data_IF_605703678520
#
_entry.id   IF_605703678520
#
_cell.length_a   1.000
_cell.length_b   1.000
_cell.length_c   1.000
_cell.angle_alpha   90.00
_cell.angle_beta   90.00
_cell.angle_gamma   90.00
#
_symmetry.space_group_name_H-M   'P 1'
#
loop_
_entity.id
_entity.type
_entity.pdbx_description
1 polymer ?
#
# COMPACT_ATOMS: atom_id res chain seq x y z
N UNK A 1 8.84 -3.45 5.21
CA UNK A 1 10.62 -3.08 5.07
C UNK A 1 11.10 -3.37 3.52
N UNK A 2 10.22 -3.94 2.52
CA UNK A 2 10.17 -3.78 0.96
C UNK A 2 8.86 -2.28 0.53
N UNK A 3 8.18 -2.05 1.70
CA UNK A 3 7.13 -0.76 0.83
C UNK A 3 7.81 0.49 0.91
N UNK A 4 8.88 0.43 2.26
CA UNK A 4 9.57 2.02 2.08
C UNK A 4 10.78 1.82 0.97
N UNK A 5 11.47 0.68 0.40
CA UNK A 5 12.39 0.55 -0.68
C UNK A 5 11.34 0.98 -2.16
N UNK A 6 9.72 0.73 -1.75
CA UNK A 6 9.37 0.56 -3.18
C UNK A 6 9.09 2.53 -3.25
N UNK A 7 8.56 2.77 -2.09
CA UNK A 7 8.06 4.00 -2.25
C UNK A 7 9.38 5.08 -2.35
N UNK A 8 10.60 5.17 -1.58
CA UNK A 8 11.36 5.67 -2.33
C UNK A 8 11.94 5.87 -4.04
N UNK A 9 11.87 4.28 -4.61
CA UNK A 9 12.10 4.45 -6.03
C UNK A 9 11.02 5.30 -6.54
N UNK A 10 9.74 5.57 -6.12
CA UNK A 10 8.83 6.03 -6.89
C UNK A 10 9.35 7.88 -6.14
N UNK A 11 9.75 7.86 -5.18
CA UNK A 11 9.68 9.27 -4.93
C UNK A 11 10.85 10.11 -5.70
N UNK A 12 11.79 8.64 -5.63
CA UNK A 12 13.02 9.15 -6.79
C UNK A 12 12.83 9.70 -8.51
N UNK A 13 11.82 8.78 -8.82
CA UNK A 13 10.93 9.51 -10.47
C UNK A 13 10.70 10.87 -10.27
N UNK A 14 9.53 10.87 -9.14
CA UNK A 14 9.05 12.20 -9.01
C UNK A 14 10.56 13.62 -8.72
N UNK A 15 10.92 13.03 -8.13
CA UNK A 15 12.22 14.26 -7.91
C UNK A 15 13.05 14.81 -9.21
N UNK A 16 13.66 13.24 -9.69
CA UNK A 16 14.42 14.11 -11.17
C UNK A 16 13.35 14.75 -12.30
N UNK A 17 12.31 14.37 -12.25
CA UNK A 17 10.98 15.20 -13.09
C UNK A 17 11.43 16.28 -12.51
N UNK A 18 10.81 16.68 -11.31
CA UNK A 18 11.22 18.14 -10.40
C UNK A 18 12.45 18.51 -10.96
N UNK A 19 13.76 18.44 -10.97
CA UNK A 19 15.07 18.28 -11.09
C UNK A 19 15.16 19.25 -12.56
N UNK A 20 14.74 18.48 -13.80
CA UNK A 20 14.67 18.60 -14.71
C UNK A 20 13.76 19.81 -15.50
N UNK A 21 12.86 19.67 -14.82
CA UNK A 21 11.82 21.33 -15.14
C UNK A 21 12.36 22.75 -14.43
N UNK A 22 13.52 21.88 -13.02
CA UNK A 22 14.04 23.36 -12.31
C UNK A 22 15.25 24.34 -12.93
N UNK A 23 15.34 23.23 -13.94
CA UNK A 23 16.49 23.75 -14.95
C UNK A 23 16.41 24.48 -16.06
N UNK A 24 17.16 25.53 -16.62
CA UNK A 24 16.74 26.44 -17.47
C UNK A 24 16.90 26.19 -18.64
N UNK A 25 15.92 25.26 -19.02
CA UNK A 25 16.03 24.03 -20.73
C UNK A 25 15.98 25.42 -21.64
N UNK A 26 15.40 26.14 -21.39
CA UNK A 26 15.07 27.14 -22.17
C UNK A 26 16.37 27.52 -23.27
N UNK A 27 17.73 27.58 -22.16
CA UNK A 27 18.94 28.18 -22.82
C UNK A 27 19.77 26.97 -23.71
N UNK A 28 19.03 25.75 -23.53
CA UNK A 28 20.29 24.14 -23.98
C UNK A 28 19.64 24.28 -25.75
N UNK A 29 20.85 23.54 -26.39
CA UNK A 29 20.76 23.29 -27.70
C UNK A 29 19.23 22.50 -27.82
N UNK A 30 18.48 22.54 -28.81
CA UNK A 30 17.50 21.74 -29.40
C UNK A 30 17.43 20.41 -29.56
N UNK A 31 19.00 19.99 -29.52
CA UNK A 31 18.57 18.41 -29.59
C UNK A 31 18.58 18.11 -27.82
N UNK A 32 19.19 18.83 -27.38
CA UNK A 32 18.80 18.62 -25.74
C UNK A 32 17.81 18.75 -24.82
N UNK A 33 16.54 19.81 -25.74
CA UNK A 33 15.72 20.21 -25.39
C UNK A 33 15.00 18.99 -25.69
N UNK A 34 14.91 18.30 -26.29
CA UNK A 34 14.00 16.83 -27.10
C UNK A 34 14.21 15.76 -25.42
N UNK A 35 15.75 15.86 -25.91
CA UNK A 35 16.02 14.83 -24.80
C UNK A 35 15.41 14.99 -23.63
N UNK A 36 15.52 16.28 -22.70
CA UNK A 36 14.96 16.65 -21.80
C UNK A 36 13.39 16.41 -21.67
N UNK A 37 12.90 16.99 -22.58
CA UNK A 37 11.60 16.37 -22.63
C UNK A 37 10.74 14.81 -22.43
N UNK A 38 11.88 13.73 -23.13
CA UNK A 38 11.92 12.58 -23.28
C UNK A 38 11.87 12.18 -21.84
N UNK A 39 12.57 12.23 -21.49
CA UNK A 39 13.11 12.05 -19.74
C UNK A 39 12.00 12.40 -18.76
N UNK A 40 11.51 14.08 -18.83
CA UNK A 40 10.37 14.30 -18.04
C UNK A 40 9.17 13.15 -18.26
N UNK A 41 8.74 13.30 -19.91
CA UNK A 41 7.77 12.40 -20.18
C UNK A 41 7.62 10.80 -19.71
N UNK A 42 8.94 10.27 -19.34
CA UNK A 42 8.70 8.98 -18.63
C UNK A 42 9.23 9.11 -17.65
N UNK A 43 9.84 10.00 -16.45
CA UNK A 43 10.01 10.13 -15.87
C UNK A 43 8.60 10.24 -14.29
N UNK A 44 7.50 11.13 -15.17
CA UNK A 44 6.10 11.10 -15.00
C UNK A 44 5.39 10.12 -14.61
N UNK A 45 6.02 8.65 -15.65
CA UNK A 45 5.37 7.67 -15.34
C UNK A 45 5.61 7.23 -13.69
N UNK A 46 4.98 7.20 -13.26
CA UNK A 46 5.41 6.06 -11.88
C UNK A 46 6.36 4.63 -11.51
N UNK A 47 7.41 4.82 -11.31
CA UNK A 47 8.47 3.52 -11.42
C UNK A 47 7.60 2.60 -10.28
N UNK A 48 6.29 2.25 -11.02
CA UNK A 48 5.71 1.05 -9.70
C UNK A 48 6.05 -0.27 -9.75
N UNK A 49 6.93 -0.35 -8.69
CA UNK A 49 7.00 -1.88 -8.39
C UNK A 49 6.05 -2.55 -8.22
N UNK A 50 5.18 -3.55 -9.03
CA UNK A 50 4.09 -4.26 -8.75
C UNK A 50 4.57 -5.86 -8.02
N UNK A 51 3.87 -5.94 -7.31
CA UNK A 51 4.19 -7.46 -6.43
C UNK A 51 3.01 -8.56 -7.54
N UNK A 52 3.86 -9.15 -8.40
CA UNK A 52 2.68 -9.84 -9.27
C UNK A 52 1.69 -9.83 -9.93
N UNK A 53 1.72 -8.19 -10.40
CA UNK A 53 1.00 -7.33 -11.11
C UNK A 53 -0.88 -6.98 -9.77
N UNK A 54 -0.79 -7.20 -9.21
CA UNK A 54 -1.54 -6.73 -8.15
C UNK A 54 -1.45 -5.67 -7.40
N UNK A 55 -0.53 -5.82 -6.70
CA UNK A 55 -0.30 -4.54 -5.80
C UNK A 55 1.29 -3.92 -6.21
N UNK A 56 0.65 -2.05 -5.97
CA UNK A 56 1.99 -1.65 -6.28
C UNK A 56 2.65 -1.18 -4.70
N UNK A 57 3.89 -1.44 -5.27
CA UNK A 57 4.48 -1.16 -3.50
C UNK A 57 4.59 -0.10 -3.07
N UNK A 58 3.85 0.38 -2.45
CA UNK A 58 3.92 1.57 -2.12
C UNK A 58 3.73 1.82 -0.69
N UNK A 59 3.75 2.79 0.12
CA UNK A 59 3.36 3.14 1.56
C UNK A 59 1.96 2.76 2.15
N UNK A 60 0.95 3.42 1.22
CA UNK A 60 -0.44 3.23 1.29
C UNK A 60 -1.12 1.71 1.32
N UNK A 61 -0.45 0.96 -0.29
CA UNK A 61 -0.49 -0.30 -0.08
C UNK A 61 -0.71 -1.28 1.16
N UNK A 62 0.93 -0.94 1.61
CA UNK A 62 1.04 -1.56 2.71
C UNK A 62 -0.01 -1.44 3.88
N UNK A 63 0.08 0.09 4.24
CA UNK A 63 -0.89 0.09 4.85
C UNK A 63 -2.57 -0.55 5.54
N UNK A 64 -3.07 -0.51 3.99
CA UNK A 64 -4.41 -0.93 3.68
C UNK A 64 -4.20 -2.94 3.73
N UNK A 65 -3.06 -3.14 3.25
CA UNK A 65 -2.71 -4.95 3.87
C UNK A 65 -3.13 -4.99 4.99
N UNK A 66 -2.03 -3.97 6.13
CA UNK A 66 -2.11 -4.29 7.31
C UNK A 66 -3.66 -4.35 8.19
N UNK A 67 -4.39 -3.23 7.91
CA UNK A 67 -5.48 -2.65 8.14
C UNK A 67 -6.99 -4.33 8.05
N UNK A 68 -6.15 -4.20 6.43
CA UNK A 68 -7.20 -5.97 6.58
C UNK A 68 -7.14 -6.98 7.40
N UNK A 69 -5.54 -6.96 7.61
CA UNK A 69 -5.28 -8.27 8.37
C UNK A 69 -5.90 -8.20 10.07
N UNK A 70 -5.42 -6.97 10.20
CA UNK A 70 -6.43 -6.40 11.60
C UNK A 70 -7.82 -6.54 11.64
N UNK A 71 -8.55 -5.90 10.37
CA UNK A 71 -9.84 -6.38 10.74
C UNK A 71 -10.41 -7.87 10.33
N UNK A 72 -9.92 -8.18 9.84
CA UNK A 72 -10.07 -10.02 9.43
C UNK A 72 -9.86 -10.85 11.35
N UNK A 73 -8.71 -10.27 11.67
CA UNK A 73 -8.50 -10.98 12.69
C UNK A 73 -9.44 -10.60 14.05
N UNK A 74 -9.68 -9.24 14.17
CA UNK A 74 -10.32 -8.84 14.95
C UNK A 74 -11.95 -9.44 14.70
N UNK A 75 -12.62 -9.56 13.22
CA UNK A 75 -13.95 -9.68 12.97
C UNK A 75 -13.85 -11.53 13.36
N UNK A 76 -12.86 -12.59 13.13
CA UNK A 76 -12.70 -13.72 13.82
C UNK A 76 -12.67 -13.81 14.96
N UNK A 77 -12.26 -13.28 15.92
CA UNK A 77 -12.52 -12.66 17.50
C UNK A 77 -13.62 -12.94 17.80
N UNK A 78 -14.32 -12.02 17.15
CA UNK A 78 -15.45 -11.69 17.50
C UNK A 78 -16.64 -12.40 17.41
N UNK A 79 -16.51 -13.64 16.19
CA UNK A 79 -17.30 -14.54 15.60
C UNK A 79 -16.94 -15.66 17.04
N UNK A 80 -15.57 -16.15 17.33
CA UNK A 80 -15.07 -16.61 18.48
C UNK A 80 -15.58 -16.41 19.52
N UNK A 81 -15.80 -15.12 19.95
CA UNK A 81 -16.26 -14.94 21.55
C UNK A 81 -17.79 -15.25 21.34
N UNK A 82 -18.44 -14.89 20.27
CA UNK A 82 -19.82 -15.24 20.43
C UNK A 82 -20.16 -16.93 20.64
N UNK A 83 -19.16 -17.77 19.88
CA UNK A 83 -19.71 -19.41 19.92
C UNK A 83 -19.09 -19.14 21.28
N UNK A 84 -18.11 -18.80 22.26
CA UNK A 84 -18.06 -19.13 23.51
C UNK A 84 -19.17 -18.11 24.44
N UNK A 85 -20.25 -17.24 24.31
CA UNK A 85 -21.19 -17.21 24.75
C UNK A 85 -22.68 -17.73 24.80
N UNK A 86 -22.43 -18.27 23.55
CA UNK A 86 -23.48 -19.29 23.18
C UNK A 86 -23.64 -20.86 23.59
N UNK A 87 -22.37 -21.25 23.91
CA UNK A 87 -21.54 -22.27 24.34
C UNK A 87 -22.06 -22.44 26.06
N UNK A 88 -21.80 -21.27 26.81
CA UNK A 88 -22.32 -20.39 28.27
C UNK A 88 -23.60 -21.23 28.57
N UNK A 89 -24.67 -20.46 27.16
CA UNK A 89 -25.39 -20.39 27.37
C UNK A 89 -26.74 -21.89 27.71
N UNK A 90 -25.97 -22.17 26.75
CA UNK A 90 -26.39 -23.96 26.49
C UNK A 90 -25.90 -25.08 27.71
N UNK A 91 -25.31 -24.86 28.60
CA UNK A 91 -24.76 -24.93 29.91
C UNK A 91 -25.48 -25.10 31.32
N UNK A 92 -27.01 -24.61 31.47
CA UNK A 92 -28.01 -25.33 32.38
C UNK A 92 -29.26 -25.59 32.23
N UNK A 93 -29.55 -26.55 32.29
CA UNK A 93 -30.43 -27.24 33.67
C UNK A 93 -30.55 -28.79 34.05
N UNK A 94 -29.67 -28.98 34.96
CA UNK A 94 -30.10 -30.39 35.87
C UNK A 94 -30.23 -29.74 37.36
N UNK A 95 -31.28 -29.37 37.78
CA UNK A 95 -31.48 -29.72 38.93
C UNK A 95 -32.10 -30.74 39.35
N UNK A 96 -31.31 -31.54 39.63
CA UNK A 96 -31.56 -33.15 39.93
C UNK A 96 -32.41 -32.77 41.49
N UNK A 97 -33.74 -33.13 41.43
CA UNK A 97 -34.77 -33.84 42.68
C UNK A 97 -34.44 -35.21 42.26
N UNK A 98 -33.43 -35.62 43.31
CA UNK A 98 -33.98 -36.65 44.19
C UNK A 98 -33.11 -36.44 45.86
#
# INVERSE_FOLDING_TARGET
>A
MYCSFGEQVLQGGWDVDHAMYSTPWYTYSQMYKKHLVLVIMRAQRPVEITVGHYYSLSLQSCELIIQNIYFFSMFLNQINNKSKHAAVKGGSPLVNVE
#
